data_IF_252558844973
#
_entry.id   IF_252558844973
#
_cell.length_a   1.000
_cell.length_b   1.000
_cell.length_c   1.000
_cell.angle_alpha   90.00
_cell.angle_beta   90.00
_cell.angle_gamma   90.00
#
_symmetry.space_group_name_H-M   'P 1'
#
loop_
_entity.id
_entity.type
_entity.pdbx_description
1 polymer ?
#
# COMPACT_ATOMS: atom_id res chain seq x y z
N UNK A 1 -5.99 -8.97 -17.12
CA UNK A 1 -4.97 -9.90 -17.44
C UNK A 1 -3.56 -10.12 -17.16
N UNK A 2 -2.74 -11.24 -17.75
CA UNK A 2 -1.97 -11.81 -17.30
C UNK A 2 -0.75 -10.77 -17.79
N UNK A 3 -0.39 -10.10 -18.77
CA UNK A 3 0.53 -9.39 -18.85
C UNK A 3 1.28 -8.66 -17.88
N UNK A 4 2.35 -8.31 -17.79
CA UNK A 4 2.82 -8.14 -16.63
C UNK A 4 3.14 -6.44 -16.77
N UNK A 5 2.72 -6.09 -15.56
CA UNK A 5 2.56 -4.30 -15.63
C UNK A 5 3.28 -3.73 -14.64
N UNK A 6 3.86 -2.42 -14.29
CA UNK A 6 4.65 -1.89 -13.94
C UNK A 6 4.23 -0.11 -13.53
N UNK A 7 3.96 0.12 -12.48
CA UNK A 7 3.67 1.63 -12.35
C UNK A 7 4.46 2.38 -11.81
N UNK A 8 4.84 3.35 -12.35
CA UNK A 8 5.86 4.39 -11.40
C UNK A 8 5.35 5.77 -10.62
N UNK A 9 5.55 6.23 -9.54
CA UNK A 9 5.08 7.03 -8.92
C UNK A 9 3.74 7.98 -9.49
N UNK A 10 3.24 7.47 -8.92
CA UNK A 10 1.17 7.80 -9.82
C UNK A 10 0.80 8.13 -8.76
N UNK A 11 -0.02 9.36 -8.59
CA UNK A 11 -1.13 10.04 -7.76
C UNK A 11 -2.07 9.78 -8.60
N UNK A 12 -3.16 9.84 -7.48
CA UNK A 12 -4.54 9.08 -8.13
C UNK A 12 -5.11 10.29 -7.30
N UNK A 13 -6.73 10.36 -7.69
CA UNK A 13 -7.70 11.83 -6.75
C UNK A 13 -8.90 11.83 -7.48
N UNK A 14 -10.08 12.20 -6.82
CA UNK A 14 -11.11 12.82 -7.27
C UNK A 14 -12.48 11.57 -8.18
N UNK A 15 -12.29 10.35 -7.75
CA UNK A 15 -12.80 9.40 -8.26
C UNK A 15 -14.08 9.33 -7.20
N UNK A 16 -15.47 8.56 -7.41
CA UNK A 16 -16.17 8.39 -7.41
C UNK A 16 -16.54 7.16 -6.22
N UNK A 17 -16.10 6.42 -7.16
CA UNK A 17 -16.10 4.58 -6.80
C UNK A 17 -14.52 4.14 -6.19
N UNK A 18 -13.85 4.07 -6.93
CA UNK A 18 -12.22 3.44 -6.77
C UNK A 18 -11.57 4.58 -6.93
N UNK A 19 -10.31 4.78 -6.29
CA UNK A 19 -9.45 5.52 -6.56
C UNK A 19 -8.57 4.88 -8.00
N UNK A 20 -8.69 3.47 -7.29
CA UNK A 20 -7.59 2.45 -8.14
C UNK A 20 -8.48 1.28 -8.02
N UNK A 21 -9.17 0.54 -9.18
CA UNK A 21 -9.45 -1.05 -9.12
C UNK A 21 -8.62 -1.96 -9.90
N UNK A 22 -7.97 -2.89 -9.21
CA UNK A 22 -7.45 -3.78 -10.08
C UNK A 22 -8.07 -5.36 -10.47
N UNK A 23 -8.58 -5.78 -11.29
CA UNK A 23 -9.40 -6.92 -11.71
C UNK A 23 -8.99 -7.91 -12.63
N UNK A 24 -8.43 -8.94 -12.24
CA UNK A 24 -8.12 -9.96 -13.06
C UNK A 24 -6.76 -9.60 -13.50
N UNK A 25 -5.73 -9.07 -12.39
CA UNK A 25 -4.28 -8.77 -13.20
C UNK A 25 -3.23 -9.71 -12.55
N UNK A 26 -2.30 -9.89 -13.17
CA UNK A 26 -1.26 -10.50 -12.78
C UNK A 26 0.03 -10.21 -13.20
N UNK A 27 1.36 -10.74 -12.16
CA UNK A 27 2.76 -10.14 -12.34
C UNK A 27 3.01 -8.45 -12.30
N UNK A 28 2.20 -7.67 -11.43
CA UNK A 28 2.07 -6.17 -11.34
C UNK A 28 3.05 -6.19 -10.71
N UNK A 29 3.81 -4.73 -10.67
CA UNK A 29 4.87 -4.24 -9.78
C UNK A 29 4.32 -2.56 -9.80
N UNK A 30 3.87 -1.97 -8.24
CA UNK A 30 3.73 -0.45 -7.98
C UNK A 30 4.27 -0.09 -7.31
N UNK A 31 5.11 0.84 -7.57
CA UNK A 31 5.69 1.74 -6.79
C UNK A 31 5.84 2.97 -6.77
N UNK A 32 5.42 3.54 -5.27
CA UNK A 32 5.21 5.08 -5.24
C UNK A 32 3.97 5.47 -5.36
N UNK A 33 2.71 4.67 -5.73
CA UNK A 33 1.53 5.22 -5.82
C UNK A 33 0.82 5.66 -4.67
N UNK A 34 -0.06 6.95 -4.94
CA UNK A 34 -0.99 7.88 -3.90
C UNK A 34 -2.13 7.72 -4.09
N UNK A 35 -3.14 7.07 -3.33
CA UNK A 35 -4.44 8.00 -3.66
C UNK A 35 -4.68 8.79 -2.56
N UNK A 36 -5.56 9.85 -2.85
CA UNK A 36 -6.66 10.70 -2.19
C UNK A 36 -8.07 10.97 -2.66
N UNK A 37 -8.56 10.84 -0.83
CA UNK A 37 -9.81 10.61 -1.23
C UNK A 37 -10.50 12.38 -0.48
N UNK A 38 -11.04 12.89 -1.51
CA UNK A 38 -11.13 14.17 -1.07
C UNK A 38 -12.96 14.27 -0.64
N UNK A 39 -13.43 15.19 0.24
CA UNK A 39 -15.03 15.96 0.31
C UNK A 39 -15.51 15.84 -0.70
N UNK A 40 -17.08 15.23 -0.83
CA UNK A 40 -17.88 15.44 -1.99
C UNK A 40 -18.05 14.43 -3.12
N UNK A 41 -16.81 14.57 -4.02
CA UNK A 41 -16.95 13.48 -5.10
C UNK A 41 -16.46 11.94 -4.53
N UNK A 42 -15.38 11.98 -4.11
CA UNK A 42 -14.78 10.86 -3.22
C UNK A 42 -14.73 10.83 -2.06
N UNK A 43 -16.32 10.81 -1.43
CA UNK A 43 -16.58 11.00 0.25
C UNK A 43 -16.64 9.05 0.47
N UNK A 44 -17.06 8.67 -0.43
CA UNK A 44 -17.36 7.12 -0.27
C UNK A 44 -16.69 6.17 -1.26
N UNK A 45 -15.22 6.68 -1.99
CA UNK A 45 -14.46 6.27 -2.61
C UNK A 45 -13.83 5.17 -1.85
N UNK A 46 -13.63 4.24 -2.66
CA UNK A 46 -12.97 2.95 -1.68
C UNK A 46 -11.68 3.39 -2.71
N UNK A 47 -10.64 3.60 -2.10
CA UNK A 47 -9.38 3.68 -2.36
C UNK A 47 -8.93 3.11 -3.45
N UNK A 48 -8.66 1.58 -2.58
CA UNK A 48 -7.83 0.33 -3.61
C UNK A 48 -8.82 -0.98 -3.45
N UNK A 49 -9.25 -1.23 -4.73
CA UNK A 49 -10.37 -2.26 -4.78
C UNK A 49 -9.21 -3.56 -6.10
N UNK A 50 -9.37 -4.64 -4.89
CA UNK A 50 -8.49 -5.47 -5.91
C UNK A 50 -9.27 -6.47 -5.70
N UNK A 51 -9.89 -7.69 -6.98
CA UNK A 51 -10.42 -8.62 -7.21
C UNK A 51 -9.92 -9.40 -7.84
N UNK A 52 -9.41 -10.52 -7.81
CA UNK A 52 -9.02 -11.66 -8.95
C UNK A 52 -7.70 -11.52 -9.29
N UNK A 53 -6.83 -10.90 -8.53
CA UNK A 53 -5.51 -10.84 -8.73
C UNK A 53 -4.37 -11.74 -8.21
N UNK A 54 -3.49 -11.85 -8.97
CA UNK A 54 -2.38 -12.72 -8.52
C UNK A 54 -1.00 -12.14 -8.98
N UNK A 55 -0.19 -12.49 -7.68
CA UNK A 55 1.19 -12.18 -7.82
C UNK A 55 1.47 -10.38 -8.43
N UNK A 56 0.58 -9.32 -7.21
CA UNK A 56 1.22 -7.91 -7.28
C UNK A 56 1.80 -7.95 -5.92
N UNK A 57 2.17 -6.90 -6.36
CA UNK A 57 3.60 -6.41 -5.23
C UNK A 57 3.31 -4.75 -5.18
N UNK A 58 2.79 -3.94 -4.05
CA UNK A 58 2.86 -2.62 -3.87
C UNK A 58 4.24 -2.29 -2.83
N UNK A 59 5.13 -1.27 -3.52
CA UNK A 59 5.67 -1.10 -2.81
C UNK A 59 5.74 0.47 -2.34
N UNK A 60 5.95 1.12 -1.03
CA UNK A 60 5.87 2.69 -0.86
C UNK A 60 4.30 3.26 -1.41
N UNK A 61 3.11 2.68 -0.77
CA UNK A 61 1.60 2.72 -1.08
C UNK A 61 1.31 4.01 0.00
N UNK A 62 1.54 5.11 -0.10
CA UNK A 62 0.28 5.94 0.29
C UNK A 62 -1.09 6.48 -0.18
N UNK A 63 -1.50 5.95 1.21
CA UNK A 63 -3.40 6.02 0.86
C UNK A 63 -3.79 7.68 1.89
N UNK A 64 -4.47 8.52 1.12
CA UNK A 64 -4.66 9.91 2.19
C UNK A 64 -6.42 10.07 1.87
N UNK A 65 -6.70 10.37 3.08
CA UNK A 65 -8.02 10.82 3.11
C UNK A 65 -8.13 12.41 4.20
N UNK A 66 -8.60 13.07 3.18
CA UNK A 66 -9.10 14.32 3.30
C UNK A 66 -10.56 15.01 3.62
N UNK A 67 -10.98 13.61 3.72
CA UNK A 67 -12.91 13.87 4.15
C UNK A 67 -13.07 14.16 5.89
N UNK A 68 -13.84 15.30 5.71
CA UNK A 68 -14.20 15.44 7.03
C UNK A 68 -15.57 15.13 7.86
N UNK A 69 -15.76 13.75 7.73
CA UNK A 69 -16.60 13.09 8.10
C UNK A 69 -16.63 12.59 8.81
N UNK A 70 -17.75 12.43 10.03
CA UNK A 70 -17.46 11.66 11.44
C UNK A 70 -17.72 9.93 11.38
N UNK A 71 -18.15 9.68 10.75
CA UNK A 71 -17.76 8.16 10.40
C UNK A 71 -16.23 7.76 9.90
N UNK A 72 -15.37 7.25 10.16
CA UNK A 72 -14.13 6.16 9.22
C UNK A 72 -14.78 5.60 8.24
N UNK A 73 -14.42 5.35 6.86
CA UNK A 73 -14.19 4.74 5.94
C UNK A 73 -13.99 3.09 6.58
N UNK A 74 -14.37 1.94 5.96
CA UNK A 74 -14.15 1.06 6.23
C UNK A 74 -12.69 0.61 6.07
N UNK A 75 -11.70 0.49 4.71
CA UNK A 75 -10.69 -0.01 5.18
C UNK A 75 -10.30 0.81 3.62
N UNK A 76 -8.62 1.10 3.74
CA UNK A 76 -8.04 1.95 2.36
C UNK A 76 -8.03 0.30 1.31
N UNK A 77 -7.66 -0.33 1.54
CA UNK A 77 -7.23 -1.71 0.44
C UNK A 77 -8.43 -2.63 0.67
N UNK A 78 -9.47 -3.32 0.04
CA UNK A 78 -9.93 -3.92 -0.12
C UNK A 78 -9.94 -5.33 -1.56
N UNK A 79 -9.57 -6.41 -0.91
CA UNK A 79 -8.73 -7.81 -1.70
C UNK A 79 -9.99 -8.74 -1.64
N UNK A 80 -10.60 -9.08 -2.37
CA UNK A 80 -11.03 -11.09 -2.82
C UNK A 80 -10.25 -11.51 -3.88
N UNK A 81 -10.43 -13.13 -3.88
CA UNK A 81 -9.88 -14.16 -4.28
C UNK A 81 -8.63 -13.31 -5.09
N UNK A 82 -7.70 -12.79 -4.42
CA UNK A 82 -6.49 -12.50 -4.19
C UNK A 82 -5.49 -13.61 -3.86
N UNK A 83 -4.36 -14.09 -4.73
CA UNK A 83 -3.10 -14.46 -4.47
C UNK A 83 -1.94 -13.86 -4.54
N UNK A 84 -0.79 -14.07 -3.30
CA UNK A 84 0.49 -13.82 -3.49
C UNK A 84 0.48 -12.11 -3.55
N UNK A 85 -0.10 -11.61 -2.92
CA UNK A 85 -0.68 -10.27 -2.79
C UNK A 85 0.60 -9.33 -2.09
N UNK A 86 2.23 -8.64 -1.98
CA UNK A 86 2.77 -7.82 -0.87
C UNK A 86 2.64 -6.94 -1.36
N UNK A 87 2.18 -6.09 0.21
CA UNK A 87 2.66 -4.64 0.64
C UNK A 87 3.53 -4.37 1.04
N UNK A 88 4.50 -3.69 0.61
CA UNK A 88 5.88 -3.18 1.46
C UNK A 88 5.66 -1.59 1.79
N UNK A 89 5.64 -1.28 2.78
CA UNK A 89 5.64 0.04 3.60
C UNK A 89 4.69 0.53 2.91
N UNK A 90 3.53 -0.05 3.26
CA UNK A 90 2.26 0.47 3.51
C UNK A 90 1.71 2.01 4.63
N UNK A 91 1.60 3.22 3.97
CA UNK A 91 1.03 4.75 4.36
C UNK A 91 -0.10 4.45 4.54
N UNK A 92 -0.97 4.77 5.64
CA UNK A 92 -2.36 5.28 5.60
C UNK A 92 -2.69 6.06 6.23
N UNK A 93 -2.75 7.15 6.31
CA UNK A 93 -2.88 8.54 6.95
C UNK A 93 -4.02 9.20 6.26
N UNK A 94 -4.78 9.86 7.70
CA UNK A 94 -6.19 10.94 7.44
C UNK A 94 -5.43 12.47 8.34
N UNK A 95 -5.70 13.39 7.32
CA UNK A 95 -5.46 14.81 8.32
C UNK A 95 -6.59 15.27 9.49
N UNK A 96 -7.37 14.41 9.67
CA UNK A 96 -8.63 14.73 10.03
C UNK A 96 -9.03 13.44 10.91
N UNK A 97 -8.85 13.47 11.97
CA UNK A 97 -9.42 12.74 13.19
C UNK A 97 -9.82 11.46 13.20
N UNK A 98 -10.36 11.25 11.79
CA UNK A 98 -10.95 9.72 11.40
C UNK A 98 -10.19 9.27 10.21
N UNK A 99 -9.35 8.60 10.81
CA UNK A 99 -8.39 7.47 9.79
C UNK A 99 -9.24 6.26 8.93
N UNK A 100 -9.20 5.87 8.39
CA UNK A 100 -9.51 4.38 7.59
C UNK A 100 -8.87 3.21 9.22
N UNK A 101 -9.86 2.52 9.85
CA UNK A 101 -8.82 2.04 10.87
C UNK A 101 -8.25 1.25 10.10
N UNK A 102 -8.63 0.39 8.90
CA UNK A 102 -8.29 -0.90 8.52
C UNK A 102 -7.36 -0.32 7.26
N UNK A 103 -5.80 -0.75 6.76
CA UNK A 103 -5.59 -0.74 6.13
C UNK A 103 -5.62 -1.86 4.79
N UNK A 104 -5.73 -2.67 5.20
CA UNK A 104 -6.30 -3.80 4.26
C UNK A 104 -6.95 -4.94 4.67
N UNK A 105 -8.13 -4.77 3.94
CA UNK A 105 -9.52 -6.01 4.25
C UNK A 105 -9.64 -7.12 3.27
N UNK A 106 -8.88 -8.24 4.02
CA UNK A 106 -9.13 -9.63 3.41
C UNK A 106 -11.01 -9.94 2.92
N UNK A 107 -11.48 -9.88 2.36
CA UNK A 107 -13.26 -10.28 1.81
C UNK A 107 -13.46 -11.84 2.38
N UNK A 108 -12.18 -12.13 1.78
CA UNK A 108 -12.42 -14.05 1.90
C UNK A 108 -12.27 -14.53 3.08
N UNK A 109 -11.57 -14.21 4.08
CA UNK A 109 -10.99 -14.41 5.13
C UNK A 109 -11.23 -13.32 6.43
N UNK A 110 -12.34 -12.56 5.53
CA UNK A 110 -13.32 -11.70 7.21
C UNK A 110 -11.68 -11.22 7.91
N UNK A 111 -10.76 -10.75 7.47
CA UNK A 111 -9.61 -10.26 8.34
C UNK A 111 -9.29 -8.72 7.86
N UNK A 112 -9.19 -7.89 8.94
CA UNK A 112 -8.87 -6.62 9.20
C UNK A 112 -7.59 -6.47 9.84
N UNK A 113 -6.65 -5.82 8.45
CA UNK A 113 -5.07 -5.59 9.12
C UNK A 113 -5.47 -4.25 9.19
N UNK A 114 -4.67 -3.60 10.49
CA UNK A 114 -4.74 -2.33 10.70
C UNK A 114 -2.91 -1.91 10.21
N UNK A 115 -3.16 0.05 10.04
CA UNK A 115 -2.15 0.08 9.78
C UNK A 115 -0.95 -0.10 10.46
N UNK A 116 -0.77 0.07 11.98
CA UNK A 116 0.31 -0.17 13.20
C UNK A 116 0.87 -1.53 13.14
N UNK A 117 -0.39 -2.50 12.48
CA UNK A 117 0.17 -4.01 12.86
C UNK A 117 1.02 -4.50 11.33
N UNK A 118 1.76 -3.97 10.34
CA UNK A 118 2.37 -3.89 9.27
C UNK A 118 3.13 -2.93 8.94
N UNK A 119 4.73 -3.68 8.68
CA UNK A 119 5.52 -2.71 7.78
C UNK A 119 5.79 -3.95 6.65
N UNK A 120 5.18 -4.55 6.36
CA UNK A 120 5.03 -5.80 5.54
C UNK A 120 4.03 -6.63 5.02
N UNK A 121 3.60 -6.74 4.60
CA UNK A 121 2.25 -7.46 4.54
C UNK A 121 2.21 -8.70 3.38
N UNK A 122 2.35 -9.92 2.82
CA UNK A 122 2.07 -10.62 2.08
C UNK A 122 0.95 -12.00 2.50
N UNK A 123 -0.27 -11.61 1.00
CA UNK A 123 -1.42 -12.22 1.11
C UNK A 123 -0.99 -13.45 0.03
N UNK A 124 -0.88 -14.81 0.75
CA UNK A 124 -0.46 -15.99 -0.11
C UNK A 124 -1.85 -16.33 -0.96
N UNK A 125 -2.96 -16.25 -0.64
CA UNK A 125 -4.31 -17.17 -1.38
C UNK A 125 -4.51 -18.00 0.00
N UNK A 126 -5.81 -18.75 -1.09
CA UNK A 126 -6.65 -19.71 0.11
C UNK A 126 -5.62 -20.90 0.76
N UNK A 127 -4.34 -21.34 0.07
CA UNK A 127 -3.89 -22.49 1.01
C UNK A 127 -2.53 -21.57 1.17
N UNK A 128 -2.18 -22.36 2.98
CA UNK A 128 -1.03 -21.78 3.47
C UNK A 128 0.32 -22.51 2.46
N UNK A 129 0.51 -22.08 1.39
CA UNK A 129 1.72 -22.32 0.91
C UNK A 129 3.03 -22.10 2.19
N UNK A 130 3.60 -23.10 2.78
CA UNK A 130 4.59 -22.71 3.29
C UNK A 130 5.93 -22.20 2.54
N UNK A 131 5.58 -21.10 1.80
CA UNK A 131 6.68 -20.54 1.60
C UNK A 131 7.76 -20.16 2.90
N UNK A 132 8.44 -21.02 3.40
CA UNK A 132 9.48 -20.62 4.28
C UNK A 132 10.10 -19.37 4.05
N UNK A 133 9.17 -18.15 4.38
CA UNK A 133 9.98 -16.72 4.51
C UNK A 133 11.55 -17.48 5.20
N UNK A 134 12.47 -17.30 4.01
CA UNK A 134 13.24 -17.23 4.73
C UNK A 134 13.76 -16.43 5.63
N UNK A 135 14.23 -17.10 6.87
CA UNK A 135 14.63 -15.87 8.17
C UNK A 135 15.50 -15.69 8.10
N UNK A 136 15.88 -14.66 6.69
CA UNK A 136 17.13 -13.82 6.25
C UNK A 136 16.11 -12.64 6.03
N UNK A 137 16.11 -12.49 7.37
CA UNK A 137 15.75 -10.51 7.03
C UNK A 137 17.33 -10.40 7.38
N UNK A 138 17.53 -9.68 5.86
CA UNK A 138 18.98 -9.00 5.85
C UNK A 138 19.04 -8.34 7.17
N UNK A 139 20.58 -8.92 7.47
CA UNK A 139 21.68 -7.96 8.47
C UNK A 139 21.21 -6.37 8.40
N UNK A 140 20.12 -5.90 8.87
CA UNK A 140 20.12 -3.71 9.04
C UNK A 140 21.47 -3.63 9.39
N UNK A 141 21.86 -2.86 8.20
CA UNK A 141 23.35 -1.62 8.60
C UNK A 141 22.66 -0.53 9.04
N UNK A 142 23.48 0.50 9.67
CA UNK A 142 22.85 2.09 10.05
C UNK A 142 23.62 2.41 9.24
N UNK A 143 23.01 3.32 7.93
CA UNK A 143 23.64 3.84 6.92
C UNK A 143 24.56 5.23 7.75
N UNK A 144 23.48 5.69 8.45
CA UNK A 144 23.80 7.66 8.97
C UNK A 144 22.60 7.85 10.29
N UNK A 145 23.60 8.61 11.05
CA UNK A 145 23.02 8.89 12.21
C UNK A 145 22.62 10.55 12.19
N UNK A 146 21.99 10.61 13.39
CA UNK A 146 21.96 11.93 13.62
C UNK A 146 21.04 12.87 12.70
N UNK A 147 20.06 12.44 12.01
CA UNK A 147 19.09 12.90 10.93
C UNK A 147 17.62 13.72 12.11
N UNK A 148 17.48 14.63 11.72
CA UNK A 148 16.01 14.99 12.00
C UNK A 148 14.53 14.92 11.51
N UNK A 149 15.14 14.34 10.17
CA UNK A 149 13.66 14.35 9.54
C UNK A 149 14.20 14.07 7.90
N UNK A 150 14.54 12.53 7.79
CA UNK A 150 15.04 11.71 6.76
C UNK A 150 13.73 10.97 5.89
N UNK A 151 13.99 11.60 4.60
CA UNK A 151 13.13 11.37 3.69
C UNK A 151 13.88 11.22 1.90
N UNK A 152 13.09 10.65 1.20
CA UNK A 152 13.45 10.73 -0.38
C UNK A 152 14.22 9.94 -0.80
N UNK A 153 14.17 8.85 -0.16
CA UNK A 153 15.52 7.39 -0.23
C UNK A 153 15.86 7.27 -1.94
N UNK A 154 16.95 7.22 -2.70
CA UNK A 154 16.92 7.14 -4.04
C UNK A 154 18.36 6.74 -4.46
N UNK A 155 18.72 5.39 -5.09
CA UNK A 155 19.66 4.78 -5.20
C UNK A 155 20.06 5.05 -6.51
N UNK A 156 21.59 5.25 -7.24
CA UNK A 156 22.07 5.28 -8.47
C UNK A 156 22.67 4.45 -8.64
N UNK A 157 22.93 4.23 -9.74
CA UNK A 157 23.37 2.74 -10.65
C UNK A 157 25.00 2.54 -10.06
N UNK A 158 25.82 3.29 -9.46
CA UNK A 158 26.73 2.88 -8.98
C UNK A 158 26.78 2.31 -7.17
N UNK A 159 25.37 2.46 -6.46
CA UNK A 159 25.03 2.04 -5.58
C UNK A 159 24.73 2.98 -4.21
N UNK A 160 25.22 4.44 -4.85
CA UNK A 160 24.75 5.62 -3.58
C UNK A 160 23.86 5.68 -3.19
N UNK A 161 23.37 6.03 -1.98
CA UNK A 161 22.09 5.80 -1.54
C UNK A 161 21.72 7.88 -1.06
N UNK A 162 20.86 8.25 -1.34
CA UNK A 162 20.66 9.75 -1.41
C UNK A 162 19.76 9.69 -0.79
N UNK A 163 19.20 11.13 0.01
CA UNK A 163 17.97 10.96 1.10
C UNK A 163 18.10 12.38 1.73
N UNK A 164 17.09 13.58 1.94
CA UNK A 164 16.73 14.51 2.01
C UNK A 164 16.69 14.27 3.92
N UNK A 165 17.55 15.66 4.25
CA UNK A 165 17.37 15.63 5.75
C UNK A 165 16.76 17.52 6.24
N UNK A 166 15.75 17.30 6.67
CA UNK A 166 15.09 18.52 6.78
C UNK A 166 15.48 18.85 7.63
N UNK A 167 16.53 19.82 8.27
CA UNK A 167 17.01 20.73 9.50
C UNK A 167 16.12 22.03 9.64
#
# INVERSE_FOLDING_TARGET
TSTPGRIYAMSIEHHVRNEVRFSKVSNWKVYCMQTEEESRESTDCQPIEMDDCKDVTFANLYMFRVIRVNEPYHSSVRIRNCENIAFLNLHNYSQIKYTNNIAVFDVNKDIDIRPWELSRLIVTGKEPHQQSLGNEIGKVNQLASDLEFAEGIARDSKGNIYFCDHR
#
